data_IF_710839686999
#
_entry.id   IF_710839686999
#
_cell.length_a   1.000
_cell.length_b   1.000
_cell.length_c   1.000
_cell.angle_alpha   90.00
_cell.angle_beta   90.00
_cell.angle_gamma   90.00
#
_symmetry.space_group_name_H-M   'P 1'
#
loop_
_entity.id
_entity.type
_entity.pdbx_description
1 polymer ?
#
# COMPACT_ATOMS: atom_id res chain seq x y z
N UNK A 1 -11.79 20.98 -14.27
CA UNK A 1 -11.85 20.48 -12.88
C UNK A 1 -12.56 19.03 -12.84
N UNK A 2 -11.82 17.76 -12.91
CA UNK A 2 -12.54 16.48 -13.32
C UNK A 2 -13.48 15.86 -12.06
N UNK A 3 -14.55 16.12 -12.56
CA UNK A 3 -15.75 15.35 -11.37
C UNK A 3 -15.13 13.70 -11.00
N UNK A 4 -15.27 13.92 -9.93
CA UNK A 4 -14.92 12.45 -9.28
C UNK A 4 -16.06 11.29 -9.81
N UNK A 5 -15.74 10.07 -10.22
CA UNK A 5 -16.10 9.04 -10.70
C UNK A 5 -17.47 8.79 -9.95
N UNK A 6 -18.82 8.89 -10.66
CA UNK A 6 -19.96 8.42 -9.87
C UNK A 6 -20.34 7.25 -8.57
N UNK A 7 -19.73 6.46 -8.90
CA UNK A 7 -19.33 5.30 -8.21
C UNK A 7 -18.05 5.05 -7.07
N UNK A 8 -17.16 6.30 -6.94
CA UNK A 8 -15.60 5.98 -5.85
C UNK A 8 -16.52 6.90 -4.87
N UNK A 9 -15.65 5.98 -3.63
CA UNK A 9 -15.48 7.39 -2.74
C UNK A 9 -14.71 8.41 -2.91
N UNK A 10 -15.05 10.06 -2.61
CA UNK A 10 -14.27 10.86 -3.05
C UNK A 10 -12.52 11.05 -2.48
N UNK A 11 -12.60 10.91 -1.09
CA UNK A 11 -11.24 10.49 -0.19
C UNK A 11 -10.34 9.37 -1.33
N UNK A 12 -11.16 8.06 -1.23
CA UNK A 12 -10.52 6.69 -2.05
C UNK A 12 -9.47 7.66 -3.52
N UNK A 13 -10.36 8.26 -4.12
CA UNK A 13 -10.49 9.08 -5.48
C UNK A 13 -9.33 9.97 -5.44
N UNK A 14 -9.33 10.55 -4.28
CA UNK A 14 -8.03 11.54 -4.18
C UNK A 14 -6.77 11.09 -3.76
N UNK A 15 -6.71 10.38 -2.70
CA UNK A 15 -5.54 9.42 -2.58
C UNK A 15 -5.31 9.16 -3.19
N UNK A 16 -5.96 8.03 -4.39
CA UNK A 16 -5.13 7.57 -5.88
C UNK A 16 -4.60 8.64 -6.66
N UNK A 17 -5.70 10.17 -6.88
CA UNK A 17 -4.97 10.95 -7.74
C UNK A 17 -3.83 11.83 -6.78
N UNK A 18 -3.77 11.94 -5.90
CA UNK A 18 -1.69 12.32 -5.41
C UNK A 18 -0.90 11.22 -5.77
N UNK A 19 -1.27 9.55 -5.73
CA UNK A 19 0.02 9.01 -5.77
C UNK A 19 0.26 9.04 -7.66
N UNK A 20 -0.42 9.62 -8.71
CA UNK A 20 -0.05 9.40 -9.61
C UNK A 20 1.11 9.72 -10.24
N UNK A 21 1.39 11.48 -9.68
CA UNK A 21 3.09 11.80 -10.13
C UNK A 21 4.11 10.72 -9.50
N UNK A 22 4.13 9.82 -8.71
CA UNK A 22 5.09 8.62 -8.03
C UNK A 22 4.65 7.46 -8.41
N UNK A 23 3.55 7.27 -9.31
CA UNK A 23 3.44 5.71 -9.32
C UNK A 23 4.36 4.74 -9.32
N UNK A 24 5.48 5.09 -10.19
CA UNK A 24 6.45 4.09 -10.77
C UNK A 24 7.38 3.52 -9.03
N UNK A 25 7.17 4.06 -8.00
CA UNK A 25 7.48 3.93 -6.22
C UNK A 25 6.73 2.83 -5.80
N UNK A 26 7.87 2.37 -5.04
CA UNK A 26 6.92 1.18 -4.25
C UNK A 26 6.09 2.09 -3.25
N UNK A 27 6.08 2.89 -2.54
CA UNK A 27 5.32 4.02 -1.96
C UNK A 27 3.88 4.45 -2.64
N UNK A 28 3.94 4.85 -4.05
CA UNK A 28 3.29 5.14 -4.82
C UNK A 28 2.25 4.07 -5.33
N UNK A 29 2.83 3.14 -5.84
CA UNK A 29 2.05 1.78 -6.16
C UNK A 29 1.28 1.29 -4.44
N UNK A 30 2.13 0.87 -3.53
CA UNK A 30 1.23 0.87 -2.30
C UNK A 30 -0.26 1.44 -2.26
N UNK A 31 0.30 2.81 -1.88
CA UNK A 31 -1.17 3.82 -1.74
C UNK A 31 -2.09 3.98 -2.41
N UNK A 32 -2.22 3.52 -3.98
CA UNK A 32 -2.73 3.77 -4.91
C UNK A 32 -3.53 2.07 -4.27
N UNK A 33 -2.90 1.05 -4.42
CA UNK A 33 -3.49 0.04 -4.38
C UNK A 33 -4.70 0.04 -3.14
N UNK A 34 -4.10 0.73 -1.89
CA UNK A 34 -4.84 1.22 -0.60
C UNK A 34 -6.52 1.96 -1.08
N UNK A 35 -6.22 3.00 -2.26
CA UNK A 35 -6.62 3.84 -2.55
C UNK A 35 -7.84 3.35 -3.45
N UNK A 36 -7.57 2.09 -3.93
CA UNK A 36 -8.57 1.35 -4.65
C UNK A 36 -9.55 0.46 -3.36
N UNK A 37 -8.61 -0.38 -3.18
CA UNK A 37 -9.34 -1.25 -1.46
C UNK A 37 -10.49 -0.50 -0.71
N UNK A 38 -9.78 1.18 -0.90
CA UNK A 38 -10.87 2.05 0.30
C UNK A 38 -12.53 1.85 -0.20
N UNK A 39 -12.36 1.78 -1.71
CA UNK A 39 -13.64 1.51 -2.50
C UNK A 39 -14.42 0.48 -2.36
N UNK A 40 -13.74 -0.62 -2.30
CA UNK A 40 -14.11 -2.19 -1.80
C UNK A 40 -14.52 -2.33 0.16
N UNK A 41 -13.83 -1.99 1.05
CA UNK A 41 -13.65 -2.33 2.38
C UNK A 41 -13.79 -0.86 2.83
N UNK A 42 -15.34 -1.03 4.19
CA UNK A 42 -15.28 0.07 5.13
C UNK A 42 -14.07 -0.19 6.28
N UNK A 43 -13.98 1.34 6.81
CA UNK A 43 -12.76 1.54 7.42
C UNK A 43 -11.09 1.11 7.35
N UNK A 44 -10.89 1.49 5.96
CA UNK A 44 -9.53 1.58 5.36
C UNK A 44 -8.58 2.58 5.83
N UNK A 45 -7.83 2.55 7.17
CA UNK A 45 -6.86 3.74 7.23
C UNK A 45 -5.62 3.11 6.81
N UNK A 46 -4.94 4.80 5.60
CA UNK A 46 -3.65 4.23 5.31
C UNK A 46 -2.36 4.21 6.22
N UNK A 47 -2.77 4.54 7.37
CA UNK A 47 -1.51 4.69 8.32
C UNK A 47 -1.02 3.60 9.10
N UNK A 48 -2.65 2.52 9.08
CA UNK A 48 -2.65 1.29 9.80
C UNK A 48 -2.17 -0.03 8.69
N UNK A 49 -2.16 0.00 7.60
CA UNK A 49 -1.82 -0.83 6.40
C UNK A 49 -0.12 -0.23 6.35
N UNK A 50 0.31 0.77 6.47
CA UNK A 50 1.68 0.91 6.31
C UNK A 50 2.40 0.19 7.79
N UNK A 51 1.72 0.73 8.74
CA UNK A 51 2.41 -0.07 10.45
C UNK A 51 1.93 -1.22 9.89
N UNK A 52 1.26 -1.94 9.74
CA UNK A 52 0.93 -3.40 9.63
C UNK A 52 2.30 -4.01 8.43
N UNK A 53 2.12 -3.66 7.37
CA UNK A 53 3.30 -4.12 6.85
C UNK A 53 4.95 -3.54 7.05
N UNK A 54 4.88 -2.74 7.65
CA UNK A 54 6.21 -2.49 8.39
C UNK A 54 6.69 -3.57 9.25
N UNK A 55 5.96 -3.96 10.09
CA UNK A 55 5.87 -5.20 11.19
C UNK A 55 5.69 -6.63 10.74
N UNK A 56 5.14 -6.38 9.37
CA UNK A 56 5.22 -7.54 8.67
C UNK A 56 6.39 -7.89 8.19
N UNK A 57 7.42 -7.08 7.37
CA UNK A 57 8.78 -6.84 6.59
C UNK A 57 9.72 -6.72 7.99
N UNK A 58 9.73 -6.13 9.07
CA UNK A 58 10.29 -6.39 10.20
C UNK A 58 10.48 -7.81 11.05
N UNK A 59 9.11 -8.30 10.75
CA UNK A 59 9.60 -10.13 11.24
C UNK A 59 10.09 -11.23 10.30
N UNK A 60 9.63 -11.04 9.10
CA UNK A 60 11.01 -11.77 7.99
C UNK A 60 11.99 -11.22 8.18
N UNK A 61 12.54 -10.11 7.96
CA UNK A 61 13.73 -9.74 8.15
C UNK A 61 14.52 -10.45 9.76
N UNK A 62 14.05 -10.20 10.90
CA UNK A 62 14.49 -10.71 11.78
C UNK A 62 14.51 -12.30 11.76
N UNK A 63 13.69 -13.11 11.10
CA UNK A 63 13.74 -14.21 10.56
C UNK A 63 14.69 -15.13 9.46
N UNK A 64 15.22 -13.71 9.26
CA UNK A 64 16.37 -14.51 8.15
C UNK A 64 17.62 -14.13 8.82
N UNK A 65 18.92 -14.72 9.07
CA UNK A 65 19.92 -14.90 9.38
C UNK A 65 21.03 -14.46 8.32
N UNK A 66 20.65 -14.72 7.40
CA UNK A 66 21.30 -13.71 6.45
C UNK A 66 20.99 -13.06 5.19
N UNK A 67 21.69 -11.75 4.64
CA UNK A 67 20.61 -11.10 3.92
C UNK A 67 20.79 -11.65 2.24
N UNK A 68 21.31 -12.72 2.12
CA UNK A 68 21.05 -13.22 0.88
C UNK A 68 19.09 -13.12 0.66
N UNK A 69 19.18 -12.58 -0.87
CA UNK A 69 17.69 -12.20 -1.58
C UNK A 69 16.92 -13.87 -1.53
N UNK A 70 17.80 -15.06 -1.53
CA UNK A 70 16.91 -16.32 -1.63
C UNK A 70 16.59 -16.32 -0.17
N UNK A 71 17.31 -16.32 0.77
CA UNK A 71 16.64 -16.54 2.10
C UNK A 71 15.90 -15.76 2.43
N UNK A 72 15.34 -14.39 2.02
CA UNK A 72 14.14 -13.64 2.47
C UNK A 72 12.98 -14.13 1.78
N UNK A 73 12.95 -14.72 0.38
CA UNK A 73 12.12 -14.78 -0.28
C UNK A 73 11.42 -16.61 0.59
N UNK A 74 12.26 -17.47 0.87
CA UNK A 74 12.06 -18.50 1.50
C UNK A 74 11.06 -18.29 2.82
N UNK A 75 11.15 -17.41 3.56
CA UNK A 75 10.81 -16.74 4.50
C UNK A 75 9.52 -15.79 4.65
N UNK A 76 8.82 -15.16 3.11
CA UNK A 76 8.00 -14.82 2.85
C UNK A 76 6.48 -15.92 2.60
#
# INVERSE_FOLDING_TARGET
MSQPPDACRPQAYQLFAEQLPIIETTEGLLNAAIAISMHALDDVEPAEIDEQLQDLAHRVSSRVSSQSSEAMLAHL
#
